data_IF_820287281670
#
_entry.id   IF_820287281670
#
_cell.length_a   1.000
_cell.length_b   1.000
_cell.length_c   1.000
_cell.angle_alpha   90.00
_cell.angle_beta   90.00
_cell.angle_gamma   90.00
#
_symmetry.space_group_name_H-M   'P 1'
#
loop_
_entity.id
_entity.type
_entity.pdbx_description
1 polymer ?
#
# COMPACT_ATOMS: atom_id res chain seq x y z
N UNK A 1 36.87 56.47 3.00
CA UNK A 1 35.53 55.69 2.37
C UNK A 1 36.06 54.37 2.39
N UNK A 2 35.83 53.37 2.78
CA UNK A 2 36.14 52.15 3.11
C UNK A 2 35.16 51.11 2.31
N UNK A 3 35.32 50.39 1.27
CA UNK A 3 34.20 49.62 0.64
C UNK A 3 34.84 48.14 1.41
N UNK A 4 33.78 47.61 2.05
CA UNK A 4 33.53 46.45 2.45
C UNK A 4 32.90 45.59 0.89
N UNK A 5 33.90 44.92 0.83
CA UNK A 5 33.93 43.49 -0.14
C UNK A 5 33.24 42.56 0.68
N UNK A 6 31.79 42.21 0.04
CA UNK A 6 31.29 40.87 0.74
C UNK A 6 31.62 39.53 0.02
N UNK A 7 31.88 38.91 0.15
CA UNK A 7 32.55 37.87 -0.37
C UNK A 7 31.00 36.38 0.13
N UNK A 8 30.44 36.42 -0.70
CA UNK A 8 29.75 35.16 -0.93
C UNK A 8 30.01 33.80 -0.94
N UNK A 9 30.39 33.00 -0.16
CA UNK A 9 30.75 31.36 -0.14
C UNK A 9 29.78 30.85 -0.60
N UNK A 10 29.36 30.06 -2.09
CA UNK A 10 28.36 29.20 -2.12
C UNK A 10 29.65 27.90 -1.96
N UNK A 11 28.67 27.58 -1.04
CA UNK A 11 28.83 26.00 -0.65
C UNK A 11 28.15 24.86 -1.67
N UNK A 12 28.60 25.24 -2.64
CA UNK A 12 27.95 23.68 -3.37
C UNK A 12 28.53 22.51 -2.81
N UNK A 13 27.01 21.61 -2.37
CA UNK A 13 27.03 20.88 -1.47
C UNK A 13 26.88 19.22 -2.64
N UNK A 14 28.24 18.90 -3.10
CA UNK A 14 27.64 18.02 -3.85
C UNK A 14 28.07 16.63 -2.91
N UNK A 15 26.13 16.30 -3.17
CA UNK A 15 25.64 14.57 -2.80
C UNK A 15 26.43 13.55 -3.62
N UNK A 16 27.88 13.00 -2.97
CA UNK A 16 28.24 12.03 -3.52
C UNK A 16 27.55 10.50 -2.97
N UNK A 17 26.45 10.14 -4.54
CA UNK A 17 26.10 8.48 -3.52
C UNK A 17 27.64 8.06 -3.76
N UNK A 18 27.52 7.10 -2.36
CA UNK A 18 28.58 6.73 -1.90
C UNK A 18 27.88 5.27 -2.42
N UNK A 19 29.10 4.79 -3.35
CA UNK A 19 28.25 3.26 -3.88
C UNK A 19 28.36 1.77 -2.74
N UNK A 20 26.83 1.77 -2.94
CA UNK A 20 26.17 0.77 -1.65
C UNK A 20 26.76 -0.13 -1.01
N UNK A 21 27.33 0.00 0.08
CA UNK A 21 27.05 -1.29 1.22
C UNK A 21 25.61 -1.27 1.64
N UNK A 22 25.93 -2.77 1.77
CA UNK A 22 24.18 -3.14 1.88
C UNK A 22 23.83 -2.90 3.32
N UNK A 23 22.67 -2.05 2.87
CA UNK A 23 22.48 -1.48 4.05
C UNK A 23 22.08 -2.74 5.26
N UNK A 24 22.69 -2.77 5.95
CA UNK A 24 22.50 -4.17 7.60
C UNK A 24 21.61 -3.04 8.48
N UNK A 25 20.24 -3.50 9.08
CA UNK A 25 19.79 -3.36 9.61
C UNK A 25 19.81 -4.22 11.00
N UNK A 26 20.34 -4.38 12.07
CA UNK A 26 20.87 -4.95 12.94
C UNK A 26 18.87 -5.52 13.78
N UNK A 27 19.10 -6.65 13.45
CA UNK A 27 17.47 -7.32 13.94
C UNK A 27 17.69 -8.30 15.59
N UNK A 28 16.58 -7.69 16.40
CA UNK A 28 16.55 -8.53 17.64
C UNK A 28 16.61 -9.94 17.09
N UNK A 29 16.86 -11.14 18.62
CA UNK A 29 16.73 -12.05 18.14
C UNK A 29 15.30 -12.77 17.99
N UNK A 30 14.17 -11.74 18.19
CA UNK A 30 12.72 -12.26 18.23
C UNK A 30 12.24 -12.10 16.54
N UNK A 31 12.85 -11.25 15.81
CA UNK A 31 13.13 -10.55 14.88
C UNK A 31 13.36 -12.17 13.61
N UNK A 32 14.41 -12.16 14.07
CA UNK A 32 15.39 -13.10 13.38
C UNK A 32 14.76 -14.71 13.43
N UNK A 33 14.26 -14.75 14.11
CA UNK A 33 13.35 -16.28 15.06
C UNK A 33 12.54 -16.21 13.92
N UNK A 34 11.46 -14.70 13.70
CA UNK A 34 9.86 -14.73 13.12
C UNK A 34 10.43 -14.99 11.42
N UNK A 35 11.74 -13.78 11.18
CA UNK A 35 12.06 -14.02 9.52
C UNK A 35 12.66 -15.73 9.32
N UNK A 36 12.99 -16.33 10.00
CA UNK A 36 13.25 -17.80 9.67
C UNK A 36 12.55 -18.76 9.52
N UNK A 37 11.30 -18.29 10.64
CA UNK A 37 9.99 -18.94 10.32
C UNK A 37 9.20 -18.82 9.30
N UNK A 38 9.05 -17.45 8.72
CA UNK A 38 8.09 -16.97 7.78
C UNK A 38 8.90 -17.60 6.44
N UNK A 39 10.42 -17.46 6.31
CA UNK A 39 11.31 -18.25 5.39
C UNK A 39 10.87 -19.87 5.13
N UNK A 40 10.80 -20.67 6.74
CA UNK A 40 10.49 -21.72 6.57
C UNK A 40 9.21 -22.29 5.75
N UNK A 41 8.11 -21.21 6.33
CA UNK A 41 6.72 -21.18 5.03
C UNK A 41 6.54 -21.43 3.62
N UNK A 42 7.32 -20.05 3.53
CA UNK A 42 8.13 -19.88 1.73
C UNK A 42 7.63 -21.18 1.24
N UNK A 43 9.07 -21.85 1.68
CA UNK A 43 10.19 -22.63 1.73
C UNK A 43 8.95 -23.77 1.28
N UNK A 44 7.85 -24.23 2.55
CA UNK A 44 6.84 -25.23 2.34
C UNK A 44 6.19 -25.01 1.13
N UNK A 45 5.52 -23.78 1.66
CA UNK A 45 4.39 -23.47 0.69
C UNK A 45 4.25 -23.46 -1.11
N UNK A 46 5.86 -22.81 -1.62
CA UNK A 46 6.40 -23.14 -2.82
C UNK A 46 6.54 -24.55 -3.15
N UNK A 47 7.30 -25.91 -2.34
CA UNK A 47 7.10 -26.78 -2.36
C UNK A 47 5.30 -27.46 -2.54
N UNK A 48 4.43 -27.15 -2.15
CA UNK A 48 3.54 -27.30 -2.05
C UNK A 48 2.64 -26.97 -3.39
N UNK A 49 3.49 -25.99 -4.26
CA UNK A 49 2.65 -25.33 -5.60
C UNK A 49 1.52 -24.37 -4.94
N UNK A 50 1.13 -23.88 -3.57
CA UNK A 50 0.37 -23.33 -2.36
C UNK A 50 0.33 -21.74 -2.24
N UNK A 51 -0.19 -20.97 -2.34
CA UNK A 51 0.13 -19.20 -2.41
C UNK A 51 -0.83 -18.73 -0.56
N UNK A 52 -1.16 -19.57 -0.50
CA UNK A 52 -1.47 -19.08 1.06
C UNK A 52 -1.23 -20.48 1.42
N UNK A 53 -0.58 -19.41 3.49
CA UNK A 53 -0.67 -20.48 4.29
C UNK A 53 -1.86 -20.62 5.88
N UNK A 54 -2.02 -21.70 5.93
CA UNK A 54 -2.87 -21.09 6.77
C UNK A 54 -2.32 -21.97 8.41
N UNK A 55 -2.59 -21.14 9.23
CA UNK A 55 -2.18 -20.54 10.65
C UNK A 55 -2.93 -21.07 11.83
N UNK A 56 -3.00 -20.39 13.23
CA UNK A 56 -3.69 -20.60 14.22
C UNK A 56 -4.88 -20.00 14.24
N UNK A 57 -5.70 -20.48 14.53
CA UNK A 57 -7.24 -19.96 14.61
C UNK A 57 -8.34 -19.77 13.61
N UNK A 58 -7.85 -20.07 12.64
CA UNK A 58 -8.46 -19.86 11.05
C UNK A 58 -7.57 -18.85 10.28
N UNK A 59 -6.78 -18.38 10.87
CA UNK A 59 -5.53 -17.37 10.01
C UNK A 59 -5.37 -17.83 8.75
N UNK A 60 -5.13 -16.95 7.26
CA UNK A 60 -4.73 -17.65 6.53
C UNK A 60 -3.57 -16.20 6.40
N UNK A 61 -2.79 -16.61 5.83
CA UNK A 61 -1.72 -15.79 4.68
C UNK A 61 -1.52 -15.39 3.63
N UNK A 62 -0.83 -14.65 3.07
CA UNK A 62 -0.51 -14.67 1.35
C UNK A 62 1.42 -14.89 1.79
N UNK A 63 1.64 -16.50 0.76
CA UNK A 63 3.07 -16.57 0.72
C UNK A 63 4.21 -15.42 0.64
N UNK A 64 3.54 -14.86 -0.21
CA UNK A 64 4.55 -13.73 -0.91
C UNK A 64 4.32 -12.53 -0.22
N UNK A 65 3.68 -11.96 1.02
CA UNK A 65 3.93 -11.49 2.12
C UNK A 65 4.92 -12.00 3.43
N UNK A 66 5.15 -13.15 3.25
CA UNK A 66 5.92 -14.15 3.90
C UNK A 66 7.33 -13.94 3.91
N UNK A 67 7.05 -14.21 1.91
CA UNK A 67 8.60 -13.26 1.69
C UNK A 67 8.92 -12.39 1.60
N UNK A 68 8.40 -11.44 1.39
CA UNK A 68 8.55 -9.65 1.77
C UNK A 68 9.25 -9.84 2.88
N UNK A 69 8.99 -10.29 4.18
CA UNK A 69 9.55 -10.19 5.40
C UNK A 69 10.35 -11.16 5.64
N UNK A 70 11.12 -11.96 4.94
CA UNK A 70 11.71 -13.10 5.52
C UNK A 70 13.42 -12.49 4.60
N UNK A 71 12.83 -11.70 3.61
CA UNK A 71 13.73 -11.16 2.51
C UNK A 71 14.62 -10.32 3.57
N UNK A 72 15.78 -9.99 3.00
CA UNK A 72 17.11 -8.93 3.55
C UNK A 72 16.72 -7.38 2.51
N UNK A 73 17.74 -6.86 2.52
CA UNK A 73 17.49 -5.90 1.74
C UNK A 73 17.20 -5.88 0.33
N UNK A 74 16.20 -5.34 0.11
CA UNK A 74 15.24 -5.45 -1.55
C UNK A 74 15.35 -4.37 -2.41
N UNK A 75 16.09 -3.43 -1.88
CA UNK A 75 16.40 -2.11 -2.91
C UNK A 75 17.86 -1.71 -3.64
N UNK A 76 18.37 -1.12 -4.14
CA UNK A 76 19.53 -0.81 -4.59
C UNK A 76 20.47 -1.98 -5.49
N UNK A 77 21.76 -1.54 -5.01
CA UNK A 77 22.14 -3.28 -5.84
C UNK A 77 21.92 -4.55 -5.38
N UNK A 78 20.87 -4.67 -3.92
CA UNK A 78 20.37 -6.44 -3.54
C UNK A 78 19.09 -6.48 -4.08
N UNK A 79 18.11 -5.31 -5.16
CA UNK A 79 16.98 -5.86 -5.51
C UNK A 79 17.26 -6.89 -6.31
N UNK A 80 18.23 -7.13 -7.24
CA UNK A 80 18.33 -8.21 -8.72
C UNK A 80 18.28 -8.86 -7.66
N UNK A 81 18.82 -9.64 -6.35
CA UNK A 81 18.81 -11.05 -6.13
C UNK A 81 17.77 -11.71 -5.11
N UNK A 82 16.85 -10.64 -4.87
CA UNK A 82 15.35 -11.41 -4.26
C UNK A 82 13.93 -10.44 -4.83
N UNK A 83 14.07 -9.94 -5.98
CA UNK A 83 12.90 -9.83 -6.43
C UNK A 83 12.53 -10.69 -7.42
N UNK A 84 11.22 -10.73 -7.48
CA UNK A 84 10.35 -11.67 -8.46
C UNK A 84 10.22 -11.02 -9.95
N UNK A 85 10.88 -10.32 -10.18
CA UNK A 85 11.05 -9.36 -11.99
C UNK A 85 11.59 -9.95 -12.48
N UNK A 86 10.83 -10.29 -14.01
CA UNK A 86 11.72 -11.32 -14.45
C UNK A 86 12.74 -10.64 -15.62
N UNK A 87 12.55 -9.11 -14.94
CA UNK A 87 14.06 -8.50 -15.51
C UNK A 87 14.71 -7.92 -14.17
N UNK A 88 15.95 -8.00 -14.29
CA UNK A 88 16.63 -7.53 -13.07
C UNK A 88 16.98 -6.51 -13.24
N UNK A 89 17.10 -5.45 -14.18
CA UNK A 89 17.29 -4.51 -14.06
C UNK A 89 16.31 -2.99 -13.63
N UNK A 90 14.91 -3.77 -13.56
CA UNK A 90 13.45 -3.50 -13.21
C UNK A 90 13.57 -3.93 -11.46
N UNK A 91 14.22 -4.09 -10.56
CA UNK A 91 14.32 -5.30 -9.46
C UNK A 91 13.55 -4.08 -8.61
N UNK A 92 14.39 -3.02 -8.75
CA UNK A 92 14.72 -1.86 -7.92
C UNK A 92 13.56 -0.72 -7.89
N UNK A 93 12.84 -1.03 -6.89
CA UNK A 93 11.25 0.36 -7.17
C UNK A 93 12.19 1.53 -6.97
N UNK A 94 12.91 2.08 -6.20
CA UNK A 94 13.38 3.50 -6.16
C UNK A 94 13.34 4.30 -7.22
N UNK A 95 14.24 4.00 -8.42
CA UNK A 95 13.65 4.79 -9.55
C UNK A 95 12.61 4.92 -10.25
N UNK A 96 12.09 4.18 -9.99
CA UNK A 96 10.63 4.35 -10.57
C UNK A 96 9.59 5.11 -10.28
N UNK A 97 9.72 4.73 -8.45
CA UNK A 97 8.76 5.68 -7.95
C UNK A 97 9.16 6.70 -7.98
N UNK A 98 10.69 7.40 -7.86
CA UNK A 98 11.27 8.38 -8.04
C UNK A 98 10.83 9.54 -9.63
N UNK A 99 10.78 8.73 -10.10
CA UNK A 99 10.90 9.57 -11.43
C UNK A 99 9.37 9.39 -11.74
N UNK A 100 8.47 8.65 -11.07
CA UNK A 100 6.86 8.84 -11.26
C UNK A 100 6.53 9.94 -9.84
N UNK A 101 7.20 10.38 -9.22
CA UNK A 101 6.81 11.34 -8.39
C UNK A 101 7.33 12.75 -9.65
N UNK A 102 8.72 12.71 -9.43
CA UNK A 102 9.16 14.06 -10.51
C UNK A 102 8.17 14.20 -11.88
N UNK A 103 7.82 13.31 -12.08
CA UNK A 103 7.13 13.80 -13.72
C UNK A 103 5.47 14.28 -13.06
N UNK A 104 4.64 13.78 -11.77
CA UNK A 104 3.72 14.39 -11.28
C UNK A 104 3.72 15.73 -10.77
N UNK A 105 5.10 15.71 -9.83
CA UNK A 105 5.61 17.04 -9.48
C UNK A 105 5.75 18.44 -10.53
N UNK A 106 6.43 17.97 -11.63
CA UNK A 106 6.69 19.07 -12.75
C UNK A 106 5.14 19.06 -13.37
N UNK A 107 3.94 18.96 -13.13
CA UNK A 107 2.32 19.20 -13.16
C UNK A 107 1.94 19.73 -11.84
N UNK A 108 2.47 20.16 -11.14
CA UNK A 108 2.01 20.43 -9.88
C UNK A 108 0.90 19.63 -9.10
N UNK A 109 1.14 18.03 -9.50
CA UNK A 109 0.53 17.41 -8.84
C UNK A 109 1.59 16.51 -7.67
N UNK A 110 0.30 16.56 -6.44
CA UNK A 110 1.55 15.74 -5.00
C UNK A 110 1.24 14.04 -5.47
N UNK A 111 2.44 13.19 -4.95
CA UNK A 111 1.99 12.11 -4.61
C UNK A 111 2.02 11.49 -3.27
N UNK A 112 1.49 10.78 -3.25
CA UNK A 112 1.46 10.02 -1.71
C UNK A 112 1.33 8.62 -1.64
N UNK A 113 2.19 7.90 -1.79
CA UNK A 113 2.70 6.56 -1.21
C UNK A 113 1.96 6.05 -0.17
N UNK A 114 0.83 5.10 -0.53
CA UNK A 114 0.36 4.44 0.67
C UNK A 114 1.05 2.65 0.44
N UNK A 115 1.62 2.24 0.76
CA UNK A 115 1.83 0.60 1.03
C UNK A 115 0.89 0.68 2.01
N UNK A 116 0.20 -0.66 1.83
CA UNK A 116 -0.85 -1.49 2.81
C UNK A 116 0.13 -2.40 2.87
N UNK A 117 0.52 -2.16 4.97
CA UNK A 117 1.67 -3.18 5.37
C UNK A 117 0.92 -4.70 5.33
N UNK A 118 1.86 -5.83 5.04
CA UNK A 118 1.51 -7.36 5.10
C UNK A 118 0.60 -7.75 6.71
N UNK A 119 -0.02 -8.54 6.37
CA UNK A 119 -0.58 -8.99 7.29
C UNK A 119 -0.32 -9.66 8.75
N UNK A 120 1.34 -10.26 8.21
CA UNK A 120 1.97 -11.01 8.53
C UNK A 120 2.26 -9.86 9.71
N UNK A 121 3.30 -8.64 9.32
CA UNK A 121 3.57 -7.34 10.07
C UNK A 121 2.56 -6.81 11.20
N UNK A 122 1.41 -6.99 11.28
CA UNK A 122 0.40 -7.14 12.05
C UNK A 122 0.11 -8.04 12.97
N UNK A 123 -0.18 -9.27 12.44
CA UNK A 123 -0.38 -10.59 13.54
C UNK A 123 0.72 -11.61 13.24
N UNK A 124 1.94 -11.18 13.41
CA UNK A 124 2.91 -11.69 13.90
C UNK A 124 2.97 -13.20 15.09
N UNK A 125 2.14 -13.13 15.71
CA UNK A 125 2.15 -14.00 16.82
C UNK A 125 1.18 -14.64 16.73
N UNK A 126 0.45 -14.46 15.03
CA UNK A 126 -0.42 -16.27 14.87
C UNK A 126 0.58 -17.02 14.06
N UNK A 127 1.48 -16.26 13.70
CA UNK A 127 2.69 -17.45 12.69
C UNK A 127 3.58 -18.12 13.92
N UNK A 128 4.29 -16.98 14.34
CA UNK A 128 5.38 -17.11 15.35
C UNK A 128 4.73 -16.86 17.45
N UNK A 129 4.16 -17.82 17.38
CA UNK A 129 3.56 -17.91 18.99
C UNK A 129 4.67 -17.17 20.26
N UNK A 130 4.39 -16.25 20.79
CA UNK A 130 4.94 -15.23 21.83
C UNK A 130 5.58 -14.12 21.64
N UNK A 131 5.63 -13.89 19.73
CA UNK A 131 6.18 -12.88 19.49
C UNK A 131 5.28 -11.33 19.59
N UNK A 132 5.53 -10.24 20.44
CA UNK A 132 5.57 -9.14 20.98
C UNK A 132 5.65 -7.85 20.32
N UNK A 133 4.82 -7.83 19.09
CA UNK A 133 4.17 -6.52 18.85
C UNK A 133 4.39 -5.24 19.05
N UNK A 134 4.21 -5.07 20.52
CA UNK A 134 4.69 -3.69 21.42
C UNK A 134 6.53 -3.45 21.37
N UNK A 135 6.40 -4.65 21.86
CA UNK A 135 8.78 -4.39 21.63
C UNK A 135 9.14 -4.67 20.67
N UNK A 136 8.80 -5.11 19.34
CA UNK A 136 9.56 -5.96 18.36
C UNK A 136 8.72 -5.22 16.95
N UNK A 137 9.44 -4.76 16.03
CA UNK A 137 9.04 -4.50 14.70
C UNK A 137 9.16 -6.00 13.88
N UNK A 138 8.13 -6.49 13.38
CA UNK A 138 7.74 -7.60 12.87
C UNK A 138 8.30 -7.13 11.27
N UNK A 139 8.55 -5.52 10.99
CA UNK A 139 8.46 -5.75 9.62
C UNK A 139 9.95 -4.69 9.19
N UNK A 140 11.14 -4.89 10.07
CA UNK A 140 12.33 -3.76 10.26
C UNK A 140 12.71 -3.40 9.25
N UNK A 141 13.12 -4.61 7.83
CA UNK A 141 13.36 -3.63 6.57
C UNK A 141 12.35 -3.32 5.77
N UNK A 142 11.35 -3.21 5.93
CA UNK A 142 10.23 -2.57 4.88
C UNK A 142 10.40 -1.34 5.88
N UNK A 143 10.20 -0.92 6.77
CA UNK A 143 10.25 0.41 7.59
C UNK A 143 11.19 1.06 7.58
N UNK A 144 12.70 0.32 7.53
CA UNK A 144 13.93 1.22 6.81
C UNK A 144 13.91 1.41 5.25
N UNK A 145 13.00 1.03 4.27
CA UNK A 145 12.43 1.32 3.17
C UNK A 145 12.12 2.10 3.04
N UNK A 146 11.02 2.31 3.89
CA UNK A 146 10.21 3.44 3.94
C UNK A 146 10.57 4.80 4.60
N UNK A 147 12.01 5.18 5.03
CA UNK A 147 13.22 5.48 5.14
C UNK A 147 13.67 6.25 3.94
N UNK A 148 14.60 4.79 3.02
CA UNK A 148 14.86 5.31 2.03
C UNK A 148 13.91 6.39 0.87
N UNK A 149 12.64 5.49 0.97
CA UNK A 149 11.92 6.46 0.17
C UNK A 149 12.01 7.96 0.31
N UNK A 150 11.38 8.35 2.09
CA UNK A 150 11.51 10.16 2.49
C UNK A 150 12.80 10.17 2.44
N UNK A 151 13.70 9.93 2.05
CA UNK A 151 15.39 10.29 2.13
C UNK A 151 15.30 10.77 0.63
N UNK A 152 14.61 9.77 -0.27
CA UNK A 152 14.19 10.32 -1.51
C UNK A 152 13.68 11.52 -1.78
N UNK A 153 13.06 12.03 -1.35
CA UNK A 153 12.14 12.88 -1.14
C UNK A 153 10.30 12.17 -1.34
N UNK A 154 10.30 11.41 -1.38
CA UNK A 154 8.59 10.45 -1.66
C UNK A 154 7.96 10.91 -0.57
N UNK A 155 6.95 11.38 -0.38
CA UNK A 155 6.03 11.37 0.96
C UNK A 155 5.07 10.09 0.94
N UNK A 156 5.46 8.94 2.08
CA UNK A 156 5.28 8.04 2.15
C UNK A 156 4.37 7.87 3.54
N UNK A 157 2.76 7.34 3.45
CA UNK A 157 1.88 6.95 5.05
C UNK A 157 2.42 5.48 5.03
N UNK A 158 3.03 5.41 6.41
CA UNK A 158 2.79 4.12 6.45
C UNK A 158 1.87 4.25 7.78
N UNK A 159 0.94 2.64 7.03
CA UNK A 159 -0.35 2.48 8.27
C UNK A 159 -0.14 1.57 8.81
N UNK A 160 1.30 0.87 9.46
CA UNK A 160 1.59 -0.47 9.85
C UNK A 160 1.35 0.10 11.65
N UNK A 161 1.75 1.54 12.27
CA UNK A 161 1.65 1.80 13.82
C UNK A 161 -0.17 2.44 13.80
N UNK A 162 -0.70 2.43 12.84
CA UNK A 162 -2.39 2.67 13.36
C UNK A 162 -2.98 0.92 13.20
N UNK A 163 -2.72 0.65 12.33
CA UNK A 163 -3.07 -1.33 12.16
C UNK A 163 -2.84 -1.90 13.39
N UNK A 164 -1.54 -1.57 13.82
CA UNK A 164 -1.34 -2.23 15.30
C UNK A 164 -2.07 -1.43 16.57
N UNK A 165 -2.14 -0.11 16.61
CA UNK A 165 -3.04 -0.11 17.54
C UNK A 165 -4.81 -0.15 17.74
N UNK A 166 -5.09 -0.67 16.62
CA UNK A 166 -6.66 -0.98 16.46
C UNK A 166 -7.10 -2.40 15.78
N UNK A 167 -5.07 -3.51 15.68
CA UNK A 167 -5.46 -4.97 15.65
C UNK A 167 -6.57 -5.85 16.31
N UNK A 168 -6.89 -5.15 17.86
CA UNK A 168 -7.96 -5.72 18.68
C UNK A 168 -9.53 -5.14 18.71
N UNK A 169 -10.12 -3.90 17.56
CA UNK A 169 -11.23 -3.11 17.59
C UNK A 169 -12.42 -4.83 18.11
N UNK A 170 -12.93 -4.31 18.96
CA UNK A 170 -14.46 -4.81 19.04
C UNK A 170 -15.58 -4.93 17.59
N UNK A 171 -15.08 -3.95 16.73
CA UNK A 171 -16.03 -4.20 15.42
C UNK A 171 -15.19 -5.36 15.06
N UNK A 172 -14.09 -6.23 15.26
CA UNK A 172 -12.98 -7.01 14.42
C UNK A 172 -11.48 -6.51 14.55
N UNK A 173 -10.89 -7.51 13.44
CA UNK A 173 -9.52 -7.22 13.67
C UNK A 173 -8.87 -6.27 12.12
N UNK A 174 -8.20 -5.59 11.84
CA UNK A 174 -7.76 -4.58 10.90
C UNK A 174 -7.83 -5.40 9.16
N UNK A 175 -7.40 -6.72 9.79
CA UNK A 175 -7.27 -7.76 8.50
C UNK A 175 -8.55 -8.48 7.95
N UNK A 176 -9.30 -8.90 7.30
CA UNK A 176 -10.02 -10.21 6.71
C UNK A 176 -9.02 -11.50 7.41
N UNK A 177 -9.47 -12.67 7.99
CA UNK A 177 -8.81 -13.67 8.34
C UNK A 177 -8.53 -14.78 6.85
N UNK A 178 -9.57 -14.61 6.23
CA UNK A 178 -9.36 -15.94 5.23
C UNK A 178 -8.99 -14.92 3.77
N UNK A 179 -8.79 -13.56 3.69
CA UNK A 179 -8.93 -12.75 2.67
C UNK A 179 -7.54 -12.00 2.98
N UNK A 180 -6.58 -11.80 1.35
CA UNK A 180 -5.24 -11.38 1.76
C UNK A 180 -5.59 -9.44 1.72
N UNK A 181 -6.80 -8.74 1.60
CA UNK A 181 -7.07 -7.26 2.10
C UNK A 181 -7.25 -7.49 3.29
N UNK A 182 -7.12 -6.01 3.61
CA UNK A 182 -7.51 -5.25 4.67
C UNK A 182 -9.30 -5.99 5.15
N UNK A 183 -9.45 -5.57 6.56
CA UNK A 183 -11.10 -5.73 6.64
C UNK A 183 -11.76 -4.20 6.42
N UNK A 184 -12.71 -4.27 6.59
CA UNK A 184 -13.52 -3.17 6.40
C UNK A 184 -13.41 -1.93 7.48
N UNK A 185 -13.02 -1.98 8.78
CA UNK A 185 -12.41 -1.70 10.18
C UNK A 185 -11.36 -1.22 9.11
N UNK A 186 -10.22 -2.12 8.53
CA UNK A 186 -8.74 -1.43 8.65
C UNK A 186 -9.30 -0.21 7.11
N UNK A 187 -9.82 -0.47 6.13
CA UNK A 187 -9.97 0.41 4.95
C UNK A 187 -10.84 1.41 5.65
N UNK A 188 -11.59 2.26 6.85
CA UNK A 188 -11.86 2.94 7.15
C UNK A 188 -10.85 3.71 7.84
N UNK A 189 -9.87 3.11 8.63
CA UNK A 189 -8.71 3.37 8.82
C UNK A 189 -7.87 3.99 8.19
N UNK A 190 -7.46 3.13 6.93
CA UNK A 190 -6.70 4.24 6.03
C UNK A 190 -7.03 5.02 5.11
N UNK A 191 -8.54 4.92 4.98
CA UNK A 191 -9.23 6.37 4.53
C UNK A 191 -8.74 7.83 5.16
N UNK A 192 -8.86 7.30 6.54
CA UNK A 192 -9.27 8.67 7.70
C UNK A 192 -7.72 9.01 7.79
N UNK A 193 -6.30 8.10 7.74
CA UNK A 193 -5.32 8.21 7.83
C UNK A 193 -4.94 9.55 6.20
N UNK A 194 -5.22 8.75 4.97
CA UNK A 194 -5.00 9.56 3.68
C UNK A 194 -5.96 10.98 3.68
N UNK A 195 -7.31 10.73 4.28
CA UNK A 195 -7.75 12.00 3.76
C UNK A 195 -7.25 12.73 4.84
N UNK A 196 -6.66 12.90 6.01
CA UNK A 196 -5.60 13.91 7.12
C UNK A 196 -4.33 13.96 6.42
N UNK A 197 -3.62 13.37 5.42
CA UNK A 197 -1.99 13.31 4.63
C UNK A 197 -2.82 14.38 3.46
N UNK A 198 -4.04 14.53 3.19
CA UNK A 198 -4.32 14.62 1.92
C UNK A 198 -5.03 16.23 1.58
N UNK A 199 -5.71 16.62 3.16
CA UNK A 199 -6.31 17.78 3.18
C UNK A 199 -5.50 18.89 2.78
N UNK A 200 -4.93 18.89 3.45
CA UNK A 200 -3.77 20.26 3.61
C UNK A 200 -3.82 20.69 1.47
N UNK A 201 -3.45 19.47 1.35
CA UNK A 201 -2.81 19.56 -0.43
C UNK A 201 -4.04 20.02 -1.45
N UNK A 202 -4.98 19.77 -0.67
CA UNK A 202 -6.23 19.86 -1.90
C UNK A 202 -7.20 21.09 -1.39
N UNK A 203 -6.15 22.26 -2.11
CA UNK A 203 -6.73 24.04 -1.49
C UNK A 203 -7.94 24.37 -2.26
N UNK A 204 -8.52 23.47 -3.59
CA UNK A 204 -9.50 24.25 -3.91
C UNK A 204 -10.58 22.55 -3.90
N UNK A 205 -11.54 22.57 -2.99
CA UNK A 205 -12.22 21.26 -3.23
C UNK A 205 -13.37 21.45 -4.06
N UNK A 206 -13.87 20.46 -4.66
CA UNK A 206 -14.98 20.44 -5.58
C UNK A 206 -16.22 20.54 -4.72
N UNK A 207 -17.86 21.10 -5.29
CA UNK A 207 -18.61 21.32 -4.30
C UNK A 207 -18.85 20.34 -3.12
N UNK A 208 -18.63 20.36 -2.14
CA UNK A 208 -18.99 19.83 -0.90
C UNK A 208 -20.35 19.02 -1.04
N UNK A 209 -20.63 17.67 -1.13
CA UNK A 209 -21.53 16.73 -0.97
C UNK A 209 -21.67 16.04 0.83
N UNK A 210 -22.64 15.86 1.32
CA UNK A 210 -23.14 15.60 2.09
C UNK A 210 -23.46 13.88 2.11
N UNK A 211 -22.31 12.92 3.25
CA UNK A 211 -22.20 11.86 2.61
C UNK A 211 -23.04 11.31 4.19
N UNK A 212 -23.79 10.02 4.39
CA UNK A 212 -23.96 8.96 5.50
C UNK A 212 -23.38 7.51 5.23
N UNK A 213 -22.95 7.13 6.65
CA UNK A 213 -22.23 5.73 7.03
C UNK A 213 -23.19 5.15 8.01
N UNK A 214 -23.08 3.97 7.91
CA UNK A 214 -23.56 2.73 8.62
C UNK A 214 -22.53 1.74 8.67
N UNK A 215 -22.56 0.90 9.58
CA UNK A 215 -22.31 -0.07 10.01
C UNK A 215 -23.18 -1.09 9.74
N UNK A 216 -22.40 -2.31 8.85
CA UNK A 216 -23.35 -3.46 8.25
C UNK A 216 -22.23 -4.95 8.63
N UNK A 217 -22.89 -6.09 9.17
CA UNK A 217 -22.42 -7.16 9.08
C UNK A 217 -22.35 -7.77 7.20
N UNK A 218 -21.08 -7.99 6.95
CA UNK A 218 -21.20 -8.67 5.55
C UNK A 218 -20.49 -9.91 5.78
N UNK A 219 -20.61 -11.36 4.75
CA UNK A 219 -19.96 -12.12 4.68
C UNK A 219 -19.36 -12.83 3.89
N UNK A 220 -17.68 -12.70 3.90
CA UNK A 220 -17.39 -13.15 2.95
C UNK A 220 -16.01 -14.33 2.91
N UNK A 221 -15.88 -14.74 1.46
CA UNK A 221 -15.09 -16.54 1.18
C UNK A 221 -13.59 -15.68 0.64
N UNK A 222 -12.78 -15.40 1.75
CA UNK A 222 -11.72 -14.82 1.47
C UNK A 222 -11.04 -15.28 -0.19
N UNK A 223 -10.10 -14.95 -0.38
CA UNK A 223 -9.61 -15.49 -1.60
C UNK A 223 -8.21 -16.67 -1.25
N UNK A 224 -7.48 -16.39 -0.15
CA UNK A 224 -6.86 -17.19 0.61
C UNK A 224 -7.23 -18.57 0.57
N UNK A 225 -8.37 -18.52 0.73
CA UNK A 225 -8.96 -19.95 0.64
C UNK A 225 -8.84 -20.47 -0.41
N UNK A 226 -9.00 -20.29 -1.76
CA UNK A 226 -8.70 -21.04 -2.93
C UNK A 226 -7.35 -20.97 -3.29
N UNK A 227 -6.59 -20.32 -2.40
CA UNK A 227 -4.80 -20.51 -2.82
C UNK A 227 -4.16 -21.48 -1.61
N UNK A 228 -5.24 -22.10 -1.08
CA UNK A 228 -4.35 -23.21 -0.15
C UNK A 228 -4.46 -24.63 -0.80
N UNK A 229 -3.41 -24.99 -0.46
CA UNK A 229 -3.37 -26.64 -1.01
C UNK A 229 -4.26 -27.71 -1.22
N UNK A 230 -4.24 -28.42 -2.10
CA UNK A 230 -5.68 -29.15 -2.47
C UNK A 230 -6.61 -29.52 -1.45
N UNK A 231 -5.74 -30.87 -1.00
CA UNK A 231 -5.81 -31.37 0.19
C UNK A 231 -6.04 -30.46 1.75
N UNK A 232 -5.78 -29.73 1.62
CA UNK A 232 -6.28 -28.50 3.37
C UNK A 232 -7.49 -28.49 3.42
N UNK A 233 -7.74 -28.16 4.93
CA UNK A 233 -9.30 -27.99 5.10
C UNK A 233 -9.62 -26.48 4.79
N UNK A 234 -10.65 -26.37 4.22
CA UNK A 234 -10.82 -25.19 3.92
C UNK A 234 -12.14 -24.68 4.86
N UNK A 235 -11.54 -23.21 5.42
CA UNK A 235 -12.40 -22.43 6.51
C UNK A 235 -13.64 -22.23 5.38
N UNK A 236 -14.72 -21.92 6.37
CA UNK A 236 -16.09 -21.56 5.78
C UNK A 236 -16.08 -19.72 5.41
N UNK A 237 -17.10 -19.37 5.17
CA UNK A 237 -17.40 -18.13 5.27
C UNK A 237 -16.95 -16.95 6.63
N UNK A 238 -16.15 -15.98 6.96
CA UNK A 238 -15.83 -15.47 7.99
C UNK A 238 -16.83 -13.77 7.68
N UNK A 239 -17.41 -13.58 9.11
CA UNK A 239 -18.58 -12.43 8.96
C UNK A 239 -17.14 -10.94 9.18
N UNK A 240 -17.64 -10.12 8.75
CA UNK A 240 -16.61 -8.77 8.95
C UNK A 240 -17.67 -7.63 9.44
N UNK A 241 -17.42 -6.56 9.47
CA UNK A 241 -18.27 -5.10 9.56
C UNK A 241 -17.27 -4.20 8.70
N UNK A 242 -18.54 -3.64 8.03
CA UNK A 242 -17.90 -2.95 6.98
C UNK A 242 -18.69 -1.94 7.41
N UNK A 243 -18.41 -0.41 6.67
CA UNK A 243 -19.01 0.77 6.92
C UNK A 243 -19.48 1.14 5.79
N UNK A 244 -20.79 1.16 5.37
CA UNK A 244 -21.19 1.29 3.84
C UNK A 244 -21.64 3.06 4.63
N UNK A 245 -21.44 3.87 2.44
CA UNK A 245 -21.35 5.09 2.75
C UNK A 245 -22.37 5.21 1.75
N UNK A 246 -23.35 6.28 1.89
CA UNK A 246 -23.81 6.91 0.53
C UNK A 246 -24.14 8.36 0.79
N UNK A 247 -24.82 8.71 -0.39
CA UNK A 247 -25.27 10.30 -0.51
C UNK A 247 -25.94 10.52 0.23
N UNK A 248 -25.88 11.62 1.21
CA UNK A 248 -27.33 11.83 1.86
C UNK A 248 -28.26 12.54 1.16
N UNK A 249 -29.51 12.29 1.71
CA UNK A 249 -30.93 12.53 0.94
C UNK A 249 -31.40 12.02 -0.11
N UNK A 250 -30.22 11.40 -1.26
CA UNK A 250 -30.27 10.65 -2.14
C UNK A 250 -30.62 9.38 -1.66
N UNK A 251 -29.56 8.68 -1.07
CA UNK A 251 -29.28 7.27 -0.87
C UNK A 251 -28.40 6.57 -1.84
N UNK A 252 -27.75 7.37 -2.70
CA UNK A 252 -26.92 7.23 -4.19
C UNK A 252 -25.41 6.10 -3.31
N UNK A 253 -25.43 5.52 -4.42
CA UNK A 253 -23.81 4.78 -3.49
C UNK A 253 -22.54 6.11 -4.42
N UNK A 254 -21.41 6.00 -3.91
CA UNK A 254 -20.76 6.87 -4.39
C UNK A 254 -19.90 6.50 -5.67
N UNK A 255 -19.95 7.56 -6.71
CA UNK A 255 -19.08 7.00 -8.11
C UNK A 255 -18.02 7.77 -7.87
N UNK A 256 -16.92 7.05 -8.47
CA UNK A 256 -15.69 7.75 -8.43
C UNK A 256 -15.60 8.99 -9.47
N UNK A 257 -15.27 10.10 -9.70
CA UNK A 257 -15.50 11.34 -10.22
C UNK A 257 -14.31 11.49 -10.85
N UNK A 258 -13.76 11.85 -12.58
CA UNK A 258 -13.09 11.73 -12.95
C UNK A 258 -12.24 13.33 -13.41
N UNK A 259 -13.52 14.17 -12.89
CA UNK A 259 -12.69 15.23 -12.54
C UNK A 259 -12.36 15.86 -11.02
N UNK A 260 -12.33 14.75 -10.14
CA UNK A 260 -11.98 14.94 -8.78
C UNK A 260 -10.34 15.43 -8.88
N UNK A 261 -10.60 16.64 -7.65
CA UNK A 261 -8.76 16.96 -7.77
C UNK A 261 -8.13 16.12 -6.99
N UNK A 262 -8.51 14.36 -6.42
CA UNK A 262 -7.85 13.93 -5.89
C UNK A 262 -7.90 12.80 -6.82
N UNK A 263 -6.87 11.46 -6.50
CA UNK A 263 -6.74 10.41 -7.65
C UNK A 263 -6.51 9.18 -6.78
N UNK A 264 -6.97 8.34 -6.09
CA UNK A 264 -6.76 7.38 -5.85
C UNK A 264 -6.66 6.53 -6.78
N UNK A 265 -5.17 5.70 -7.01
CA UNK A 265 -4.57 4.73 -7.93
C UNK A 265 -3.89 3.92 -6.93
N UNK A 266 -4.39 2.02 -7.34
CA UNK A 266 -3.67 0.73 -7.08
C UNK A 266 -4.14 -0.21 -7.59
N UNK A 267 -4.09 -1.00 -6.61
CA UNK A 267 -4.23 -2.70 -6.66
C UNK A 267 -5.40 -2.81 -6.04
N UNK A 268 -5.74 -4.19 -5.98
CA UNK A 268 -6.99 -4.69 -5.24
C UNK A 268 -7.33 -4.62 -3.97
N UNK A 269 -6.52 -3.32 -3.44
CA UNK A 269 -7.00 -2.58 -1.96
C UNK A 269 -8.00 -1.86 -2.35
N UNK A 270 -7.42 -0.91 -3.81
CA UNK A 270 -8.19 0.24 -3.88
C UNK A 270 -9.81 -0.35 -4.42
N UNK A 271 -10.19 -1.15 -4.58
CA UNK A 271 -11.29 -1.68 -5.15
C UNK A 271 -12.04 -2.33 -4.04
N UNK A 272 -11.37 -3.27 -3.54
CA UNK A 272 -12.19 -4.02 -2.24
C UNK A 272 -13.30 -3.81 -1.33
N UNK A 273 -14.54 -3.99 -1.47
CA UNK A 273 -15.80 -3.79 -1.08
C UNK A 273 -15.75 -2.68 -1.50
N UNK A 274 -15.79 -2.09 -2.61
CA UNK A 274 -16.93 -1.44 -3.90
C UNK A 274 -17.18 -1.32 -4.83
N UNK A 275 -16.27 -2.64 -5.53
CA UNK A 275 -16.28 -3.44 -6.55
C UNK A 275 -16.85 -4.99 -6.10
N UNK A 276 -16.19 -5.43 -5.42
CA UNK A 276 -16.06 -7.23 -5.07
C UNK A 276 -16.08 -6.91 -3.22
N UNK A 277 -16.63 -8.14 -2.36
CA UNK A 277 -16.82 -8.65 -1.46
C UNK A 277 -18.01 -7.61 -1.22
N UNK A 278 -17.93 -6.67 -0.98
CA UNK A 278 -18.65 -6.32 -0.55
C UNK A 278 -19.40 -4.78 -1.16
N UNK A 279 -20.28 -4.23 -0.58
CA UNK A 279 -20.79 -2.44 -1.97
C UNK A 279 -20.34 -1.48 -0.77
N UNK A 280 -20.41 -0.74 -1.54
CA UNK A 280 -19.87 0.71 -0.91
C UNK A 280 -19.45 0.94 0.63
N UNK A 281 -18.47 0.03 0.36
CA UNK A 281 -17.47 0.33 1.77
C UNK A 281 -16.14 0.09 1.68
N UNK A 282 -15.89 0.04 0.50
CA UNK A 282 -14.78 0.34 -0.52
C UNK A 282 -13.07 1.34 0.47
N UNK A 283 -12.15 1.99 -0.13
CA UNK A 283 -11.18 3.09 0.11
C UNK A 283 -12.14 4.16 -0.47
N UNK A 284 -12.32 4.08 -1.72
CA UNK A 284 -12.99 5.72 -2.87
C UNK A 284 -14.32 5.87 -1.76
N UNK A 285 -15.10 4.89 -1.37
CA UNK A 285 -16.66 5.48 -0.19
C UNK A 285 -16.05 6.01 0.63
N UNK A 286 -15.29 5.00 1.49
CA UNK A 286 -14.57 5.85 2.82
C UNK A 286 -14.02 7.12 2.36
N UNK A 287 -13.27 7.84 1.52
CA UNK A 287 -13.04 8.87 1.61
C UNK A 287 -13.55 9.73 0.74
N UNK A 288 -14.71 9.40 0.61
CA UNK A 288 -15.90 10.13 -0.27
C UNK A 288 -16.34 11.00 1.27
N UNK A 289 -16.44 9.84 2.26
CA UNK A 289 -17.36 10.33 3.37
C UNK A 289 -16.55 11.31 4.17
N UNK A 290 -14.60 11.22 4.30
CA UNK A 290 -14.26 11.99 5.20
C UNK A 290 -13.65 13.19 4.46
N UNK A 291 -13.77 12.74 2.88
CA UNK A 291 -13.26 14.74 2.25
C UNK A 291 -14.62 15.39 1.75
N UNK A 292 -15.97 14.71 1.54
CA UNK A 292 -17.05 15.68 1.25
C UNK A 292 -17.32 15.51 0.11
N UNK A 293 -16.51 14.86 -1.06
CA UNK A 293 -16.41 14.67 -2.46
C UNK A 293 -15.92 13.00 -2.67
N UNK A 294 -16.21 12.73 -4.09
CA UNK A 294 -15.43 11.24 -4.21
C UNK A 294 -14.37 11.59 -5.22
N UNK A 295 -13.65 10.61 -4.77
CA UNK A 295 -12.04 10.67 -5.50
C UNK A 295 -12.45 10.26 -6.50
N UNK A 296 -11.83 10.54 -7.85
CA UNK A 296 -11.53 9.60 -9.14
C UNK A 296 -10.41 8.47 -8.27
N UNK A 297 -10.76 7.02 -9.50
CA UNK A 297 -10.31 6.08 -8.93
C UNK A 297 -9.53 5.22 -10.36
N UNK A 298 -8.30 4.66 -10.46
CA UNK A 298 -7.85 4.02 -11.17
C UNK A 298 -6.80 2.90 -10.52
N UNK A 299 -7.68 1.60 -10.71
CA UNK A 299 -7.63 0.16 -9.64
C UNK A 299 -7.15 -0.58 -10.69
N UNK A 300 -6.48 -1.42 -10.36
CA UNK A 300 -5.94 -2.63 -11.42
C UNK A 300 -5.95 -4.04 -10.13
N UNK A 301 -6.66 -4.78 -10.43
CA UNK A 301 -6.44 -5.98 -9.60
C UNK A 301 -4.90 -6.87 -10.17
N UNK A 302 -4.50 -7.28 -9.08
CA UNK A 302 -3.22 -8.08 -9.09
C UNK A 302 -2.15 -7.27 -8.94
N UNK A 303 -2.00 -6.45 -9.30
CA UNK A 303 -0.64 -5.71 -9.64
C UNK A 303 -0.83 -3.94 -9.38
N UNK A 304 -0.35 -3.35 -8.30
CA UNK A 304 -0.15 -1.63 -8.09
C UNK A 304 1.04 -1.26 -8.23
N UNK A 305 1.43 -1.87 -9.09
CA UNK A 305 3.36 -1.29 -9.15
C UNK A 305 3.23 -0.86 -10.80
N UNK A 306 4.34 -1.62 -11.68
CA UNK A 306 4.33 -0.65 -13.08
C UNK A 306 2.51 -1.10 -13.82
N UNK A 307 1.51 -1.91 -13.68
CA UNK A 307 1.08 -2.29 -14.52
C UNK A 307 0.24 -0.53 -14.47
N UNK A 308 -0.52 -0.71 -12.93
CA UNK A 308 -1.56 0.33 -12.92
C UNK A 308 -0.71 2.03 -13.50
N UNK A 309 0.21 1.94 -13.30
CA UNK A 309 0.91 3.42 -13.74
C UNK A 309 0.77 3.57 -15.44
N UNK A 310 0.91 1.96 -15.79
CA UNK A 310 0.48 2.13 -17.17
C UNK A 310 -0.94 2.03 -17.64
N UNK A 311 -2.21 1.91 -16.76
CA UNK A 311 -3.57 2.05 -16.62
C UNK A 311 -3.68 3.99 -16.69
N UNK A 312 -2.63 4.53 -16.25
CA UNK A 312 -2.88 6.00 -15.82
C UNK A 312 -2.26 6.30 -17.15
N UNK A 313 -1.43 6.36 -17.52
CA UNK A 313 -0.96 6.59 -18.61
C UNK A 313 -1.63 6.58 -20.02
N UNK A 314 -2.49 5.10 -20.06
CA UNK A 314 -3.43 5.10 -21.44
C UNK A 314 -4.53 5.69 -21.33
N UNK A 315 -4.75 5.86 -19.97
CA UNK A 315 -6.06 6.92 -19.53
C UNK A 315 -5.89 8.69 -19.71
N UNK A 316 -4.69 9.35 -19.25
CA UNK A 316 -4.39 10.52 -20.05
C UNK A 316 -4.34 10.87 -21.23
N UNK A 317 -3.82 9.21 -22.16
CA UNK A 317 -3.71 9.62 -23.96
C UNK A 317 -4.71 9.83 -24.14
N UNK A 318 -5.98 9.25 -23.87
CA UNK A 318 -7.21 9.59 -23.86
C UNK A 318 -7.91 11.06 -23.80
N UNK A 319 -7.44 11.27 -23.13
CA UNK A 319 -7.96 12.43 -22.16
C UNK A 319 -6.85 13.61 -21.74
N UNK A 320 -6.41 14.37 -22.77
CA UNK A 320 -5.21 15.03 -22.83
C UNK A 320 -5.14 16.15 -21.28
N UNK A 321 -6.57 16.56 -21.12
CA UNK A 321 -6.67 17.29 -19.72
C UNK A 321 -6.81 16.84 -18.78
N UNK A 322 -6.68 15.48 -18.74
CA UNK A 322 -7.27 14.52 -17.30
C UNK A 322 -6.52 14.79 -16.47
N UNK A 323 -5.03 15.08 -16.44
CA UNK A 323 -4.10 15.54 -15.21
C UNK A 323 -3.79 17.39 -15.24
N UNK A 324 -4.83 17.76 -15.71
CA UNK A 324 -4.55 18.75 -15.19
C UNK A 324 -5.86 19.40 -13.98
N UNK A 325 -6.55 18.30 -13.83
CA UNK A 325 -7.83 18.47 -12.79
C UNK A 325 -7.10 18.22 -11.47
N UNK A 326 -6.02 17.03 -11.83
CA UNK A 326 -5.65 16.68 -10.40
C UNK A 326 -4.03 17.27 -9.76
N UNK A 327 -4.76 17.00 -8.41
CA UNK A 327 -3.66 17.97 -7.30
C UNK A 327 -3.17 16.91 -6.94
N UNK A 328 -3.63 15.87 -6.23
CA UNK A 328 -3.14 14.77 -5.50
C UNK A 328 -3.13 13.80 -5.92
N UNK A 329 -2.45 12.47 -6.31
CA UNK A 329 -2.25 11.30 -6.49
C UNK A 329 -2.03 10.85 -5.00
N UNK A 330 -2.86 9.51 -4.92
CA UNK A 330 -2.67 8.06 -3.47
C UNK A 330 -2.22 7.51 -4.43
N UNK A 331 -0.87 6.64 -4.24
CA UNK A 331 -1.05 5.58 -4.56
C UNK A 331 -0.74 4.77 -3.95
N UNK A 332 -1.92 3.91 -3.85
CA UNK A 332 -1.84 2.63 -2.42
C UNK A 332 -2.16 1.29 -3.35
N UNK A 333 -1.35 0.66 -2.37
CA UNK A 333 -1.00 -1.05 -3.13
C UNK A 333 -0.13 -1.90 -2.17
N UNK A 334 -1.10 -2.78 -2.17
CA UNK A 334 0.00 -3.62 -1.33
C UNK A 334 1.76 -4.34 -1.13
N UNK A 335 2.41 -3.77 0.30
CA UNK A 335 4.09 -3.60 0.34
C UNK A 335 4.45 -4.35 -0.64
N UNK A 336 3.69 -5.83 -0.74
CA UNK A 336 4.49 -6.99 -1.29
C UNK A 336 5.19 -6.51 -2.59
N UNK A 337 4.24 -5.61 -3.20
CA UNK A 337 4.52 -5.33 -4.82
C UNK A 337 5.91 -5.35 -4.65
N UNK A 338 6.32 -4.31 -3.86
CA UNK A 338 8.02 -4.27 -3.76
C UNK A 338 8.80 -5.16 -4.01
N UNK A 339 8.84 -6.44 -4.21
CA UNK A 339 9.42 -7.51 -4.60
C UNK A 339 8.89 -8.89 -4.91
N UNK A 340 7.56 -8.66 -5.16
CA UNK A 340 6.88 -9.76 -5.87
C UNK A 340 5.95 -9.06 -7.10
N UNK A 341 6.36 -8.04 -7.95
CA UNK A 341 5.74 -7.21 -8.90
C UNK A 341 7.14 -8.02 -9.87
N UNK A 342 5.83 -8.98 -10.92
CA UNK A 342 6.96 -10.25 -12.04
C UNK A 342 7.26 -9.28 -13.06
N UNK A 343 6.09 -7.47 -13.54
CA UNK A 343 6.68 -7.03 -14.20
C UNK A 343 7.55 -5.85 -14.08
N UNK A 344 8.31 -6.04 -12.41
CA UNK A 344 9.32 -5.21 -12.21
C UNK A 344 8.61 -3.72 -11.83
N UNK A 345 9.66 -3.13 -11.79
CA UNK A 345 9.21 -1.59 -11.48
C UNK A 345 9.89 -0.34 -12.84
N UNK A 346 9.14 -0.69 -13.87
CA UNK A 346 9.33 -0.03 -15.33
C UNK A 346 9.24 1.71 -14.89
N UNK A 347 10.27 2.34 -15.39
CA UNK A 347 9.75 4.32 -15.54
C UNK A 347 8.48 4.21 -16.62
N UNK A 348 7.33 4.70 -16.30
CA UNK A 348 6.21 4.60 -16.92
C UNK A 348 5.94 6.18 -16.88
N UNK A 349 5.41 6.87 -18.53
CA UNK A 349 5.45 8.21 -18.53
C UNK A 349 3.93 8.52 -18.12
N UNK A 350 3.65 9.45 -17.25
CA UNK A 350 2.27 10.25 -17.15
C UNK A 350 1.31 10.86 -17.98
N UNK A 351 1.86 10.93 -18.83
CA UNK A 351 1.53 11.65 -20.49
C UNK A 351 2.46 11.87 -21.57
N UNK A 352 1.66 12.10 -22.22
CA UNK A 352 2.67 12.54 -23.82
C UNK A 352 4.04 13.58 -23.75
#
# INVERSE_FOLDING_TARGET
>A
MKIFRFLIFICAISAALAAGTAVQVPLSEAQQKLRAELAGKVQVSEKKNAAACAEADGWLFFAAEFRLLSLGTFWGDAAAKVSRSHKPDLADPIPAIVDFQKQLKARGIELLVVPVPPKAAVYPEKILPGFNVRTDDAAPLLHRFYEELRAAGIDVLDLTPLFLQNRDDRRGGVFCKTDSHWSGLGCMLAAQAIAESVRAKLTAPPSRKEFVSEWKESQVTGDLVTLLPPDSAKPGPEKIAVRSVSEKGTGAAVQPDPNSPLLLLGDSHTLVFHDFLAERSGLVDQLAQELGFAPDLIGTRGSGATPVRISLYRHSLKNPDYLAKKKVVVWCFAAREFTEASEGWAKVPVSK
#
